data_IF_702512561387
#
_entry.id   IF_702512561387
#
_cell.length_a   1.000
_cell.length_b   1.000
_cell.length_c   1.000
_cell.angle_alpha   90.00
_cell.angle_beta   90.00
_cell.angle_gamma   90.00
#
_symmetry.space_group_name_H-M   'P 1'
#
loop_
_entity.id
_entity.type
_entity.pdbx_description
1 polymer ?
#
# COMPACT_ATOMS: atom_id res chain seq x y z
N UNK A 1 8.46 18.89 -14.59
CA UNK A 1 8.69 17.48 -15.39
C UNK A 1 9.97 17.70 -15.88
N UNK A 2 10.71 16.40 -15.53
CA UNK A 2 11.49 16.03 -15.83
C UNK A 2 12.21 15.34 -17.21
N UNK A 3 13.06 16.00 -17.60
CA UNK A 3 13.66 16.00 -19.09
C UNK A 3 14.78 14.92 -19.02
N UNK A 4 15.97 15.11 -17.73
CA UNK A 4 16.80 13.70 -17.73
C UNK A 4 16.40 12.24 -17.93
N UNK A 5 17.61 11.47 -17.49
CA UNK A 5 17.62 10.22 -17.93
C UNK A 5 16.27 9.25 -16.48
N UNK A 6 15.64 10.49 -15.96
CA UNK A 6 14.60 10.19 -14.71
C UNK A 6 13.18 10.11 -15.21
N UNK A 7 12.81 11.19 -16.35
CA UNK A 7 11.44 11.33 -17.06
C UNK A 7 11.53 10.67 -18.70
N UNK A 8 10.69 11.27 -19.26
CA UNK A 8 10.11 11.01 -20.64
C UNK A 8 9.50 9.52 -20.77
N UNK A 9 10.38 8.52 -20.68
CA UNK A 9 9.69 7.29 -21.24
C UNK A 9 9.30 6.55 -19.86
N UNK A 10 8.88 5.59 -19.95
CA UNK A 10 8.35 4.85 -18.64
C UNK A 10 9.49 4.07 -18.01
N UNK A 11 10.56 3.74 -18.77
CA UNK A 11 11.49 2.94 -18.18
C UNK A 11 12.55 4.02 -17.84
N UNK A 12 12.60 5.33 -17.94
CA UNK A 12 12.83 6.48 -17.25
C UNK A 12 12.31 6.73 -15.84
N UNK A 13 11.11 6.66 -16.15
CA UNK A 13 10.24 7.16 -14.69
C UNK A 13 10.01 6.19 -13.55
N UNK A 14 10.48 4.97 -13.69
CA UNK A 14 10.05 3.63 -12.57
C UNK A 14 12.02 4.00 -12.55
N UNK A 15 13.06 4.50 -13.36
CA UNK A 15 14.81 4.32 -13.17
C UNK A 15 14.95 4.47 -11.45
N UNK A 16 14.59 5.80 -11.07
CA UNK A 16 14.53 5.88 -9.69
C UNK A 16 14.59 4.81 -8.19
N UNK A 17 13.12 4.54 -8.29
CA UNK A 17 12.62 3.85 -7.88
C UNK A 17 13.67 2.35 -8.12
N UNK A 18 13.96 1.66 -8.58
CA UNK A 18 15.13 0.57 -9.11
C UNK A 18 15.85 1.15 -8.79
N UNK A 19 16.25 1.71 -8.94
CA UNK A 19 17.99 2.20 -7.93
C UNK A 19 18.03 2.39 -7.00
N UNK A 20 16.84 2.73 -6.61
CA UNK A 20 16.95 2.93 -4.62
C UNK A 20 16.79 1.67 -4.02
N UNK A 21 15.61 0.73 -4.94
CA UNK A 21 15.60 -0.92 -4.52
C UNK A 21 17.04 -1.85 -4.87
N UNK A 22 17.52 -1.58 -5.44
CA UNK A 22 18.98 -2.44 -5.71
C UNK A 22 20.09 -1.70 -4.63
N UNK A 23 19.97 -0.71 -4.12
CA UNK A 23 21.21 -0.16 -3.33
C UNK A 23 20.76 -0.80 -1.94
N UNK A 24 19.43 -0.78 -1.67
CA UNK A 24 19.17 -1.15 -0.70
C UNK A 24 19.14 -2.74 -0.27
N UNK A 25 18.63 -3.16 -1.70
CA UNK A 25 18.84 -4.44 -1.51
C UNK A 25 20.54 -5.49 -1.75
N UNK A 26 21.63 -4.48 -2.05
CA UNK A 26 22.23 -4.71 -2.33
C UNK A 26 23.06 -4.46 -0.51
N UNK A 27 22.70 -3.89 0.22
CA UNK A 27 23.71 -3.28 1.71
C UNK A 27 22.51 -4.24 2.57
N UNK A 28 21.19 -4.56 2.56
CA UNK A 28 20.75 -5.21 3.77
C UNK A 28 19.82 -7.00 2.90
N UNK A 29 20.33 -6.49 1.55
CA UNK A 29 19.83 -8.24 1.44
C UNK A 29 18.34 -8.13 0.95
N UNK A 30 17.85 -8.41 -0.08
CA UNK A 30 16.81 -7.67 -0.88
C UNK A 30 15.77 -8.46 -0.23
N UNK A 31 15.45 -10.02 0.51
CA UNK A 31 14.46 -10.32 1.48
C UNK A 31 14.13 -9.87 2.80
N UNK A 32 15.08 -8.51 2.94
CA UNK A 32 14.64 -8.14 4.18
C UNK A 32 14.15 -6.51 3.33
N UNK A 33 13.95 -6.19 2.05
CA UNK A 33 13.05 -4.79 1.92
C UNK A 33 11.84 -5.39 0.83
N UNK A 34 10.95 -4.26 1.11
CA UNK A 34 9.91 -3.98 0.27
C UNK A 34 9.67 -2.43 -0.03
N UNK A 35 8.65 -2.40 -0.62
CA UNK A 35 8.26 -1.31 -1.41
C UNK A 35 6.70 -1.15 -1.48
N UNK A 36 6.35 -0.02 -1.14
CA UNK A 36 5.18 0.31 -1.03
C UNK A 36 4.49 1.65 -2.15
N UNK A 37 3.66 1.28 -2.90
CA UNK A 37 3.06 1.62 -4.37
C UNK A 37 1.59 2.44 -3.96
N UNK A 38 1.87 3.48 -4.69
CA UNK A 38 0.57 4.41 -4.44
C UNK A 38 0.15 4.95 -6.00
N UNK A 39 -0.83 4.11 -6.65
CA UNK A 39 -0.48 4.32 -8.46
C UNK A 39 -1.50 5.22 -9.05
N UNK A 40 -2.35 5.92 -7.95
CA UNK A 40 -3.08 6.56 -8.90
C UNK A 40 -3.80 7.64 -7.46
N UNK A 41 -2.96 7.62 -6.21
CA UNK A 41 -3.15 8.75 -5.28
C UNK A 41 -2.66 10.01 -5.57
N UNK A 42 -3.67 10.76 -5.47
CA UNK A 42 -3.41 12.35 -6.64
C UNK A 42 -2.81 13.39 -5.28
N UNK A 43 -2.49 12.84 -3.63
CA UNK A 43 -1.88 13.23 -2.56
C UNK A 43 -0.75 14.11 -3.35
N UNK A 44 0.00 15.26 -2.76
CA UNK A 44 0.91 15.89 -3.36
C UNK A 44 1.38 16.53 -4.75
N UNK A 45 -0.19 16.30 -5.24
CA UNK A 45 0.08 16.92 -6.61
C UNK A 45 0.47 15.32 -7.65
N UNK A 46 0.67 14.29 -7.46
CA UNK A 46 1.43 13.60 -8.06
C UNK A 46 0.39 13.13 -9.03
N UNK A 47 0.55 12.88 -10.87
CA UNK A 47 -0.06 12.62 -11.21
C UNK A 47 0.52 12.00 -12.33
N UNK A 48 0.00 10.84 -13.17
CA UNK A 48 1.07 10.61 -14.52
C UNK A 48 0.02 10.37 -15.70
N UNK A 49 -0.25 10.00 -16.72
CA UNK A 49 -0.56 10.04 -17.96
C UNK A 49 -0.92 8.67 -18.16
N UNK A 50 -0.38 8.02 -17.90
CA UNK A 50 -0.21 6.43 -18.11
C UNK A 50 0.57 5.72 -17.02
N UNK A 51 -0.75 5.67 -15.46
CA UNK A 51 -0.25 5.06 -14.09
C UNK A 51 -0.40 3.81 -14.54
N UNK A 52 -1.19 2.96 -15.20
CA UNK A 52 -1.48 1.50 -15.64
C UNK A 52 0.13 0.96 -15.97
N UNK A 53 0.63 1.55 -17.08
CA UNK A 53 1.53 1.25 -17.91
C UNK A 53 2.71 1.28 -17.46
N UNK A 54 2.86 2.40 -16.48
CA UNK A 54 4.29 2.50 -15.38
C UNK A 54 4.37 1.56 -14.82
N UNK A 55 2.94 1.67 -13.56
CA UNK A 55 3.64 0.61 -12.70
C UNK A 55 3.67 -0.64 -13.25
N UNK A 56 2.47 -1.31 -14.17
CA UNK A 56 2.96 -2.81 -14.84
C UNK A 56 4.42 -3.00 -15.16
N UNK A 57 4.92 -1.81 -15.73
CA UNK A 57 6.31 -2.00 -16.00
C UNK A 57 7.50 -2.29 -14.65
N UNK A 58 7.19 -1.48 -13.72
CA UNK A 58 7.46 -0.63 -12.50
C UNK A 58 7.66 -2.25 -11.86
N UNK A 59 6.45 -3.07 -11.15
CA UNK A 59 6.49 -4.11 -10.80
C UNK A 59 6.56 -5.38 -11.32
N UNK A 60 6.42 -5.76 -12.96
CA UNK A 60 7.68 -6.54 -14.23
C UNK A 60 9.28 -6.40 -13.41
N UNK A 61 9.92 -5.26 -13.20
CA UNK A 61 10.80 -5.33 -13.20
C UNK A 61 11.75 -5.18 -11.55
N UNK A 62 10.50 -5.61 -10.85
CA UNK A 62 10.57 -5.64 -9.13
C UNK A 62 10.33 -7.17 -9.23
N UNK A 63 9.85 -7.84 -9.85
CA UNK A 63 9.36 -9.42 -9.81
C UNK A 63 10.97 -10.22 -9.42
N UNK A 64 11.77 -9.74 -10.43
CA UNK A 64 12.86 -10.84 -9.96
C UNK A 64 14.08 -10.24 -9.19
N UNK A 65 13.62 -9.12 -8.07
CA UNK A 65 14.39 -8.80 -7.70
C UNK A 65 14.49 -9.86 -6.06
N UNK A 66 13.36 -10.68 -5.83
CA UNK A 66 13.40 -11.13 -4.54
C UNK A 66 13.26 -10.50 -3.40
N UNK A 67 12.33 -9.77 -3.77
CA UNK A 67 11.51 -8.77 -1.99
C UNK A 67 11.06 -9.02 -1.30
N UNK A 68 10.90 -8.78 -0.39
CA UNK A 68 9.84 -9.19 0.59
C UNK A 68 8.48 -9.21 0.70
N UNK A 69 8.20 -8.25 -0.05
CA UNK A 69 7.10 -7.82 -0.10
C UNK A 69 7.02 -6.74 -1.14
N UNK A 70 5.97 -6.40 -1.57
CA UNK A 70 4.89 -5.41 -2.29
C UNK A 70 3.67 -4.89 -2.14
N UNK A 71 3.50 -3.35 -1.57
CA UNK A 71 2.81 -2.86 -0.25
C UNK A 71 1.82 -2.19 -1.67
N UNK A 72 0.67 -2.17 -1.73
CA UNK A 72 -0.08 -1.33 -2.96
C UNK A 72 -0.91 -0.31 -1.90
N UNK A 73 -1.21 0.58 -2.45
CA UNK A 73 -2.49 1.76 -1.80
C UNK A 73 -3.76 1.22 -2.91
N UNK A 74 -4.73 0.95 -2.74
CA UNK A 74 -5.71 1.15 -4.00
C UNK A 74 -6.48 2.37 -3.79
N UNK A 75 -6.68 2.97 -4.77
CA UNK A 75 -7.54 4.31 -5.17
C UNK A 75 -6.86 5.61 -4.48
N UNK A 76 -7.33 6.52 -4.05
CA UNK A 76 -6.78 7.26 -3.40
C UNK A 76 -6.42 7.47 -1.90
N UNK A 77 -5.02 7.70 -1.38
CA UNK A 77 -4.76 7.79 -0.14
C UNK A 77 -5.31 8.40 0.99
N UNK A 78 -6.25 7.83 1.66
CA UNK A 78 -6.38 7.81 3.06
C UNK A 78 -8.28 8.52 2.13
N UNK A 79 -8.75 8.31 1.21
CA UNK A 79 -9.80 8.78 0.64
C UNK A 79 -10.96 6.98 -0.44
N UNK A 80 -11.19 7.34 -1.65
CA UNK A 80 -12.27 6.57 -1.93
C UNK A 80 -10.92 4.87 -2.52
N UNK A 81 -11.28 3.73 -2.41
CA UNK A 81 -10.68 2.53 -2.61
C UNK A 81 -10.78 2.91 -4.62
N UNK A 82 -12.08 3.21 -4.78
CA UNK A 82 -12.60 3.07 -6.42
C UNK A 82 -11.91 4.15 -6.79
N UNK A 83 -11.47 5.01 -6.84
CA UNK A 83 -10.93 6.60 -7.27
C UNK A 83 -10.25 6.21 -8.45
N UNK A 84 -10.84 7.17 -9.47
CA UNK A 84 -9.47 6.96 -10.74
C UNK A 84 -9.06 7.79 -11.12
N UNK A 85 -8.17 7.99 -11.53
CA UNK A 85 -7.18 8.88 -12.65
C UNK A 85 -7.43 8.65 -13.96
N UNK A 86 -8.42 10.15 -14.20
CA UNK A 86 -9.23 9.89 -15.24
C UNK A 86 -10.51 8.73 -15.17
N UNK A 87 -10.78 8.12 -16.79
CA UNK A 87 -11.89 7.92 -17.33
C UNK A 87 -11.98 6.01 -16.77
N UNK A 88 -10.50 5.55 -17.29
CA UNK A 88 -10.12 4.25 -16.88
C UNK A 88 -10.00 3.91 -15.43
N UNK A 89 -10.68 2.80 -14.58
CA UNK A 89 -10.08 2.56 -13.64
C UNK A 89 -8.77 1.66 -13.60
N UNK A 90 -8.07 1.83 -12.45
CA UNK A 90 -6.63 1.04 -12.55
C UNK A 90 -6.80 -0.35 -11.82
N UNK A 91 -6.17 -1.51 -12.58
CA UNK A 91 -6.02 -2.83 -12.25
C UNK A 91 -5.57 -2.99 -11.78
N UNK A 92 -5.65 -3.31 -10.46
CA UNK A 92 -4.61 -4.08 -9.49
C UNK A 92 -4.42 -5.24 -9.76
N UNK A 93 -5.60 -6.33 -10.02
CA UNK A 93 -5.15 -7.53 -10.66
C UNK A 93 -4.25 -7.61 -11.67
N UNK A 94 -4.44 -7.33 -12.47
CA UNK A 94 -3.37 -7.49 -13.36
C UNK A 94 -1.90 -6.95 -12.89
N UNK A 95 -1.87 -5.78 -12.09
CA UNK A 95 -0.94 -5.56 -11.41
C UNK A 95 0.10 -6.10 -10.64
N UNK A 96 -0.73 -7.41 -9.96
CA UNK A 96 -0.16 -8.58 -9.47
C UNK A 96 0.32 -9.66 -9.77
N UNK A 97 -0.68 -10.07 -10.92
CA UNK A 97 -0.20 -11.15 -12.10
C UNK A 97 1.15 -10.70 -12.66
N UNK A 98 1.05 -9.27 -13.33
CA UNK A 98 2.58 -9.14 -13.69
C UNK A 98 3.42 -9.42 -12.58
N UNK A 99 3.85 -8.84 -11.44
CA UNK A 99 4.65 -9.00 -10.79
C UNK A 99 4.71 -10.60 -10.35
N UNK A 100 4.11 -11.33 -10.78
CA UNK A 100 3.91 -12.96 -9.95
C UNK A 100 4.30 -13.29 -11.36
N UNK A 101 4.14 -13.44 -12.70
CA UNK A 101 4.64 -13.67 -13.74
C UNK A 101 6.33 -13.66 -14.54
N UNK A 102 6.62 -12.19 -13.51
CA UNK A 102 7.56 -11.82 -13.59
C UNK A 102 8.92 -12.61 -12.40
N UNK A 103 8.34 -13.30 -11.63
CA UNK A 103 9.27 -14.31 -10.86
C UNK A 103 8.94 -13.67 -9.23
N UNK A 104 8.33 -12.46 -9.16
CA UNK A 104 8.01 -12.37 -7.84
C UNK A 104 6.82 -13.15 -6.64
N UNK A 105 8.05 -13.31 -5.74
CA UNK A 105 7.48 -14.17 -4.24
C UNK A 105 7.04 -13.31 -3.54
N UNK A 106 7.34 -12.51 -2.87
CA UNK A 106 7.09 -11.63 -2.00
C UNK A 106 5.67 -11.54 -1.57
N UNK A 107 5.57 -10.96 -0.80
CA UNK A 107 3.98 -10.98 -0.35
C UNK A 107 3.79 -9.97 -0.77
N UNK A 108 2.06 -9.92 -1.49
CA UNK A 108 1.60 -8.93 -1.92
C UNK A 108 0.55 -8.44 -0.85
N UNK A 109 0.90 -7.37 -0.48
CA UNK A 109 0.18 -6.32 0.30
C UNK A 109 -0.94 -5.46 0.17
N UNK A 110 -2.06 -5.33 0.49
CA UNK A 110 -3.08 -4.77 -0.16
C UNK A 110 -3.20 -3.37 1.22
N UNK A 111 -3.75 -2.18 0.81
CA UNK A 111 -4.66 -0.84 1.53
C UNK A 111 -5.07 -0.23 1.29
N UNK A 112 -6.04 0.18 2.04
CA UNK A 112 -7.11 1.27 1.60
C UNK A 112 -8.32 1.34 1.45
N UNK A 113 -9.10 1.82 2.89
CA UNK A 113 -10.60 1.54 2.91
C UNK A 113 -11.64 -0.26 3.14
N UNK A 114 -10.45 -1.01 3.65
CA UNK A 114 -10.77 -1.91 3.35
C UNK A 114 -11.64 -1.85 5.34
N UNK A 115 -12.74 -3.00 5.61
CA UNK A 115 -13.41 -3.67 6.41
C UNK A 115 -12.30 -4.68 6.71
N UNK A 116 -12.72 -5.27 7.95
CA UNK A 116 -12.95 -6.68 8.16
C UNK A 116 -13.25 -7.36 7.43
N UNK A 117 -14.02 -7.66 6.96
CA UNK A 117 -14.93 -8.84 6.35
C UNK A 117 -14.20 -8.89 4.61
N UNK A 118 -14.00 -7.54 4.40
CA UNK A 118 -13.28 -7.13 3.07
C UNK A 118 -12.05 -7.76 2.92
N UNK A 119 -11.11 -7.61 4.07
CA UNK A 119 -9.51 -8.02 4.38
C UNK A 119 -9.82 -9.64 3.75
N UNK A 120 -10.51 -10.19 5.26
CA UNK A 120 -10.58 -11.68 5.10
C UNK A 120 -10.87 -12.39 3.93
N UNK A 121 -11.99 -11.65 2.91
CA UNK A 121 -12.24 -12.11 1.23
C UNK A 121 -11.01 -11.96 0.48
N UNK A 122 -10.31 -10.39 0.78
CA UNK A 122 -9.19 -10.21 0.17
C UNK A 122 -8.08 -11.63 0.09
N UNK A 123 -7.88 -11.70 1.11
CA UNK A 123 -6.91 -12.90 1.50
C UNK A 123 -7.05 -14.22 1.26
N UNK A 124 -8.60 -14.88 1.61
CA UNK A 124 -9.28 -15.90 1.06
C UNK A 124 -9.47 -15.94 -0.41
N UNK A 125 -9.62 -15.03 -1.15
CA UNK A 125 -9.82 -15.41 -2.89
C UNK A 125 -7.99 -15.55 -3.09
N UNK A 126 -7.09 -15.10 -2.48
CA UNK A 126 -5.49 -14.83 -2.98
C UNK A 126 -5.75 -13.54 -3.31
N UNK A 127 -6.20 -12.82 -3.65
CA UNK A 127 -6.33 -11.67 -4.15
C UNK A 127 -5.16 -10.36 -3.14
N UNK A 128 -4.64 -11.09 -2.04
CA UNK A 128 -3.60 -10.58 -1.30
C UNK A 128 -3.17 -11.43 -0.57
N UNK A 129 -1.96 -11.55 -0.05
CA UNK A 129 -0.99 -11.89 1.18
C UNK A 129 -1.39 -11.53 2.57
N UNK A 130 -2.09 -10.11 2.29
CA UNK A 130 -2.61 -9.42 3.65
C UNK A 130 -2.94 -8.06 3.49
N UNK A 131 -3.59 -7.28 4.63
CA UNK A 131 -4.24 -6.16 4.23
C UNK A 131 -3.83 -5.02 5.19
N UNK A 132 -3.05 -4.30 4.68
CA UNK A 132 -2.72 -2.99 6.13
C UNK A 132 -3.82 -2.28 6.34
N UNK A 133 -3.97 -1.70 7.56
CA UNK A 133 -4.75 -0.77 8.28
C UNK A 133 -4.09 0.05 8.81
N UNK A 134 -3.83 1.44 8.83
CA UNK A 134 -3.93 2.71 9.28
C UNK A 134 -4.92 3.38 10.03
N UNK A 135 -5.58 4.05 9.59
CA UNK A 135 -6.65 4.67 10.43
C UNK A 135 -7.30 4.00 11.68
N UNK A 136 -8.08 2.40 11.36
CA UNK A 136 -8.20 1.46 12.53
C UNK A 136 -7.42 1.45 13.19
N UNK A 137 -6.15 1.19 13.02
CA UNK A 137 -4.92 1.11 14.28
C UNK A 137 -4.85 2.22 15.22
N UNK A 138 -4.82 3.22 13.99
CA UNK A 138 -4.57 4.29 15.26
C UNK A 138 -5.74 4.69 16.25
N UNK A 139 -7.07 4.35 16.24
CA UNK A 139 -8.11 4.40 16.67
C UNK A 139 -8.36 3.03 17.47
N UNK A 140 -7.27 1.91 17.61
CA UNK A 140 -7.64 0.63 18.03
C UNK A 140 -6.22 0.02 18.05
N UNK A 141 -5.33 0.36 19.52
CA UNK A 141 -4.39 -0.17 19.77
C UNK A 141 -4.10 -1.91 19.31
N UNK A 142 -5.40 -2.78 20.01
CA UNK A 142 -5.47 -3.83 20.22
C UNK A 142 -6.55 -4.52 18.59
N UNK A 143 -6.46 -3.55 17.54
CA UNK A 143 -7.54 -3.52 16.74
C UNK A 143 -7.46 -5.59 15.98
N UNK A 144 -6.13 -6.00 15.80
CA UNK A 144 -5.89 -7.63 15.67
C UNK A 144 -7.46 -8.63 16.85
N UNK A 145 -6.75 -8.40 17.89
CA UNK A 145 -8.11 -8.95 18.92
C UNK A 145 -9.64 -8.60 18.80
N UNK A 146 -9.57 -7.00 18.41
CA UNK A 146 -11.17 -6.95 18.17
C UNK A 146 -11.76 -7.05 16.93
N UNK A 147 -11.12 -7.86 16.14
CA UNK A 147 -11.16 -8.55 14.89
C UNK A 147 -11.54 -9.59 14.71
N UNK A 148 -10.57 -10.49 15.97
CA UNK A 148 -10.93 -11.97 16.04
C UNK A 148 -12.08 -12.28 16.91
N UNK A 149 -12.91 -10.88 17.86
CA UNK A 149 -13.69 -11.16 18.83
C UNK A 149 -15.41 -10.70 17.68
N UNK A 150 -14.89 -9.81 16.77
CA UNK A 150 -16.06 -9.17 16.61
C UNK A 150 -16.27 -7.92 17.50
N UNK A 151 -15.29 -7.51 17.88
CA UNK A 151 -15.71 -6.25 18.93
C UNK A 151 -15.79 -4.95 18.38
N UNK A 152 -16.74 -3.90 19.51
CA UNK A 152 -17.10 -2.69 18.65
C UNK A 152 -15.46 -1.98 18.51
N UNK A 153 -15.54 -1.47 17.36
CA UNK A 153 -14.19 -0.93 17.13
C UNK A 153 -14.16 1.05 17.57
N UNK A 154 -12.93 1.51 18.42
CA UNK A 154 -13.27 2.84 18.09
C UNK A 154 -13.15 3.71 16.87
N UNK A 155 -13.33 4.73 16.96
CA UNK A 155 -13.64 5.76 15.91
C UNK A 155 -12.50 6.70 16.38
N UNK A 156 -11.72 6.12 15.37
CA UNK A 156 -10.45 7.57 14.84
C UNK A 156 -10.49 8.93 14.72
N UNK A 157 -10.11 10.20 15.97
CA UNK A 157 -10.16 11.19 15.80
C UNK A 157 -9.66 11.92 14.48
N UNK A 158 -9.81 11.85 12.75
CA UNK A 158 -9.00 12.44 12.04
C UNK A 158 -8.22 14.06 12.37
N UNK A 159 -8.57 14.69 13.61
CA UNK A 159 -8.24 15.93 13.76
C UNK A 159 -6.99 15.15 14.16
N UNK A 160 -6.70 14.65 15.38
CA UNK A 160 -5.33 14.37 15.66
C UNK A 160 -4.49 13.12 15.23
N UNK A 161 -4.98 13.13 13.81
CA UNK A 161 -3.97 12.14 12.83
C UNK A 161 -2.52 12.27 12.72
N UNK A 162 -2.17 13.87 12.73
CA UNK A 162 -0.72 14.17 12.09
C UNK A 162 -0.51 15.14 13.32
N UNK A 163 0.29 15.50 13.83
CA UNK A 163 0.97 16.38 14.75
C UNK A 163 0.27 16.23 16.21
N UNK A 164 0.79 17.08 17.37
CA UNK A 164 0.19 17.16 18.74
C UNK A 164 0.66 16.16 19.82
N UNK A 165 0.19 15.77 21.02
CA UNK A 165 0.60 15.17 21.88
C UNK A 165 -0.27 13.68 22.19
N UNK A 166 -0.09 13.22 23.28
CA UNK A 166 -0.34 12.13 23.35
C UNK A 166 -2.06 11.63 23.35
N UNK A 167 -3.35 12.72 23.20
CA UNK A 167 -4.36 12.71 22.61
C UNK A 167 -4.67 12.41 21.05
N UNK A 168 -5.25 11.29 20.94
CA UNK A 168 -5.78 10.99 19.72
C UNK A 168 -4.46 10.06 19.14
N UNK A 169 -3.43 9.98 19.60
CA UNK A 169 -2.62 9.07 19.69
C UNK A 169 -2.32 7.75 20.17
N UNK A 170 -1.65 7.95 21.67
CA UNK A 170 -1.75 6.87 22.37
C UNK A 170 -2.87 7.01 23.77
N UNK A 171 -3.75 7.73 23.79
CA UNK A 171 -4.59 7.18 24.65
C UNK A 171 -6.38 6.76 24.33
N UNK A 172 -6.14 5.67 22.75
CA UNK A 172 -7.18 5.21 22.64
C UNK A 172 -7.24 3.49 23.12
N UNK A 173 -8.52 3.87 24.63
CA UNK A 173 -8.81 2.35 25.34
C UNK A 173 -8.64 1.19 24.52
N UNK A 174 -7.78 0.31 24.90
CA UNK A 174 -8.13 -0.66 25.12
C UNK A 174 -9.24 -2.03 25.42
N UNK A 175 -9.89 -3.20 24.74
CA UNK A 175 -10.97 -4.41 25.35
C UNK A 175 -10.98 -4.22 26.56
N UNK A 176 -9.40 -4.97 26.74
CA UNK A 176 -9.12 -4.83 28.64
C UNK A 176 -9.46 -3.48 29.97
N UNK A 177 -9.26 -2.42 29.03
CA UNK A 177 -9.27 -1.21 29.70
C UNK A 177 -10.82 -1.02 29.91
N UNK A 178 -12.02 -1.63 29.36
CA UNK A 178 -13.62 -1.01 29.35
C UNK A 178 -13.74 -2.11 29.94
N UNK A 179 -13.35 -3.15 30.53
CA UNK A 179 -14.04 -4.06 31.39
C UNK A 179 -13.74 -3.89 33.20
#
# INVERSE_FOLDING_TARGET
QRDDQYGGSIENRVRFALEVMDAIAAEIGAGRVGIRLSPVTPANGITDAEPQAVFNHLVRELGSRGLSFVHVVEGATGGERDFKQGEKAFDYHELKDIYRKAGGTGAWLVNNGYTKASAEEAVASGYADGVAFGKLFIGNPDLVQRFMEDAPLNQPDKASFYGGGAKGYTDYPSLEAVA
#
